data_IF_677536661343
#
_entry.id   IF_677536661343
#
_cell.length_a   1.000
_cell.length_b   1.000
_cell.length_c   1.000
_cell.angle_alpha   90.00
_cell.angle_beta   90.00
_cell.angle_gamma   90.00
#
_symmetry.space_group_name_H-M   'P 1'
#
loop_
_entity.id
_entity.type
_entity.pdbx_description
1 polymer ?
#
# COMPACT_ATOMS: atom_id res chain seq x y z
N UNK A 1 -6.40 -31.42 37.86
CA UNK A 1 -6.11 -31.08 36.38
C UNK A 1 -6.13 -30.30 34.88
N UNK A 2 -7.91 -30.00 34.91
CA UNK A 2 -8.43 -29.21 34.28
C UNK A 2 -7.94 -27.71 34.40
N UNK A 3 -7.76 -27.52 35.70
CA UNK A 3 -7.23 -25.54 35.38
C UNK A 3 -6.27 -25.10 34.85
N UNK A 4 -5.06 -26.12 34.63
CA UNK A 4 -3.99 -26.29 33.98
C UNK A 4 -4.05 -25.67 32.71
N UNK A 5 -4.72 -26.32 31.83
CA UNK A 5 -5.46 -26.36 30.74
C UNK A 5 -5.86 -25.15 30.21
N UNK A 6 -6.65 -24.37 30.69
CA UNK A 6 -7.36 -23.04 31.22
C UNK A 6 -6.38 -22.14 31.02
N UNK A 7 -5.54 -22.11 32.11
CA UNK A 7 -4.49 -21.04 31.99
C UNK A 7 -3.58 -20.78 31.19
N UNK A 8 -3.30 -22.22 30.55
CA UNK A 8 -2.36 -22.33 29.32
C UNK A 8 -3.14 -21.26 28.08
N UNK A 9 -4.70 -21.85 27.35
CA UNK A 9 -5.32 -21.45 26.87
C UNK A 9 -4.76 -19.39 27.06
N UNK A 10 -5.68 -18.59 28.04
CA UNK A 10 -5.54 -17.58 28.30
C UNK A 10 -3.84 -17.11 28.32
N UNK A 11 -2.69 -17.81 28.19
CA UNK A 11 -1.35 -17.24 27.85
C UNK A 11 -1.09 -17.43 26.33
N UNK A 12 -1.73 -18.14 25.60
CA UNK A 12 -1.59 -17.92 24.61
C UNK A 12 -2.53 -16.98 24.13
N UNK A 13 -3.37 -16.84 24.29
CA UNK A 13 -4.88 -15.73 24.07
C UNK A 13 -4.19 -14.07 24.29
N UNK A 14 -3.37 -14.29 25.27
CA UNK A 14 -2.71 -12.69 25.87
C UNK A 14 -1.09 -12.58 24.83
N UNK A 15 -0.61 -14.03 24.64
CA UNK A 15 0.46 -13.74 23.84
C UNK A 15 0.22 -13.04 22.54
N UNK A 16 -1.29 -13.90 21.83
CA UNK A 16 -1.70 -13.44 20.08
C UNK A 16 -2.49 -11.92 20.33
N UNK A 17 -2.82 -11.62 21.22
CA UNK A 17 -3.13 -10.42 21.39
C UNK A 17 -1.95 -9.17 21.45
N UNK A 18 -0.85 -9.25 22.11
CA UNK A 18 0.19 -8.62 22.37
C UNK A 18 1.08 -8.78 21.03
N UNK A 19 1.46 -10.05 20.04
CA UNK A 19 1.71 -10.11 18.99
C UNK A 19 1.08 -9.09 17.82
N UNK A 20 -0.80 -8.80 17.94
CA UNK A 20 -1.24 -8.25 17.39
C UNK A 20 -1.56 -6.90 17.23
N UNK A 21 -0.95 -6.47 18.67
CA UNK A 21 -0.58 -5.41 18.90
C UNK A 21 0.91 -4.41 18.73
N UNK A 22 1.83 -5.11 18.42
CA UNK A 22 3.02 -4.62 17.92
C UNK A 22 3.03 -4.58 16.17
N UNK A 23 2.04 -4.58 15.56
CA UNK A 23 2.02 -4.59 14.27
C UNK A 23 1.87 -3.14 14.05
N UNK A 24 3.21 -2.62 12.95
CA UNK A 24 4.24 -1.68 12.73
C UNK A 24 3.44 -0.34 12.60
N UNK A 25 4.12 0.68 13.20
CA UNK A 25 3.59 2.02 13.32
C UNK A 25 2.78 1.94 11.92
N UNK A 26 2.03 2.89 11.64
CA UNK A 26 1.49 3.18 10.32
C UNK A 26 2.18 4.60 10.19
N UNK A 27 3.24 4.40 8.96
CA UNK A 27 3.91 5.54 8.30
C UNK A 27 2.68 6.90 8.37
N UNK A 28 3.22 8.10 9.60
CA UNK A 28 2.49 8.91 9.13
C UNK A 28 2.91 10.10 7.88
N UNK A 29 1.92 10.05 6.70
CA UNK A 29 1.89 10.90 5.84
C UNK A 29 2.64 12.43 6.32
N UNK A 30 3.50 12.88 5.52
CA UNK A 30 4.39 13.71 5.78
C UNK A 30 3.66 15.14 5.87
N UNK A 31 3.66 15.89 7.09
CA UNK A 31 2.93 17.49 6.77
C UNK A 31 3.36 18.05 5.69
N UNK A 32 4.04 18.02 4.99
CA UNK A 32 4.51 18.68 4.05
C UNK A 32 5.08 17.50 2.73
N UNK A 33 4.11 17.31 1.73
CA UNK A 33 4.18 16.13 1.02
C UNK A 33 5.59 16.51 0.19
N UNK A 34 5.87 16.26 -0.74
CA UNK A 34 7.46 16.32 -1.66
C UNK A 34 6.07 16.38 -2.87
N UNK A 35 6.42 17.06 -3.66
CA UNK A 35 6.09 17.58 -4.88
C UNK A 35 6.58 17.48 -6.33
N UNK A 36 6.28 16.58 -7.33
CA UNK A 36 7.20 16.26 -8.62
C UNK A 36 6.46 16.88 -9.86
N UNK A 37 6.44 17.64 -10.37
CA UNK A 37 5.97 17.80 -11.78
C UNK A 37 6.25 18.04 -12.98
N UNK A 38 6.08 16.64 -13.61
CA UNK A 38 6.54 16.12 -14.86
C UNK A 38 5.74 17.06 -16.18
N UNK A 39 6.69 17.54 -16.55
CA UNK A 39 5.81 18.28 -18.03
C UNK A 39 6.51 17.54 -19.19
N UNK A 40 5.54 17.25 -19.79
CA UNK A 40 6.17 16.65 -21.56
C UNK A 40 5.43 17.73 -22.68
N UNK A 41 6.54 18.02 -23.53
CA UNK A 41 5.88 19.19 -24.28
C UNK A 41 5.33 18.43 -25.75
N UNK A 42 4.28 18.57 -26.29
CA UNK A 42 3.52 18.49 -27.52
C UNK A 42 2.91 17.24 -27.07
N UNK A 43 3.14 16.42 -26.45
CA UNK A 43 2.26 15.05 -25.76
C UNK A 43 1.06 15.18 -25.90
N UNK A 44 0.35 14.15 -27.24
CA UNK A 44 -1.01 13.64 -27.60
C UNK A 44 -1.44 13.17 -26.79
N UNK A 45 -2.70 12.44 -26.98
CA UNK A 45 -3.56 10.73 -26.40
C UNK A 45 -3.07 9.64 -26.28
N UNK A 46 -1.73 9.78 -27.27
CA UNK A 46 -0.82 8.22 -27.40
C UNK A 46 -0.68 8.08 -26.11
N UNK A 47 -1.41 7.93 -25.38
CA UNK A 47 -0.97 7.82 -23.47
C UNK A 47 -1.87 6.30 -23.50
N UNK A 48 -1.62 5.10 -22.83
CA UNK A 48 -1.70 4.02 -22.55
C UNK A 48 -2.92 3.74 -22.02
N UNK A 49 -3.06 4.84 -20.56
CA UNK A 49 -4.41 4.59 -19.99
C UNK A 49 -5.43 6.06 -20.57
N UNK A 50 -4.76 6.48 -21.67
CA UNK A 50 -6.23 7.11 -22.26
C UNK A 50 -6.90 6.19 -24.02
N UNK A 51 -6.07 4.92 -24.36
CA UNK A 51 -6.86 4.34 -25.37
C UNK A 51 -6.55 5.29 -26.23
N UNK A 52 -5.86 5.60 -26.73
CA UNK A 52 -6.24 6.69 -28.12
C UNK A 52 -5.08 5.81 -28.94
N UNK A 53 -4.18 5.14 -29.26
CA UNK A 53 -3.58 4.13 -30.28
C UNK A 53 -3.11 2.85 -29.46
N UNK A 54 -3.48 1.72 -30.86
CA UNK A 54 -3.22 0.75 -30.18
C UNK A 54 -1.83 0.26 -29.98
N UNK A 55 -1.11 0.67 -30.25
CA UNK A 55 0.80 0.44 -30.36
C UNK A 55 1.20 0.98 -29.20
N UNK A 56 0.74 1.54 -28.44
CA UNK A 56 1.47 3.01 -27.26
C UNK A 56 2.16 1.70 -26.40
N UNK A 57 3.35 1.82 -25.58
CA UNK A 57 3.38 1.34 -24.64
C UNK A 57 3.94 2.78 -23.90
N UNK A 58 2.87 2.98 -22.42
CA UNK A 58 3.50 3.61 -21.57
C UNK A 58 3.36 3.26 -20.10
N UNK A 59 3.74 1.96 -19.72
CA UNK A 59 3.79 1.23 -18.52
C UNK A 59 4.13 1.59 -17.48
N UNK A 60 4.82 2.82 -17.42
CA UNK A 60 5.03 4.25 -16.27
C UNK A 60 4.06 5.10 -15.42
N UNK A 61 3.51 5.26 -16.44
CA UNK A 61 2.64 6.56 -16.77
C UNK A 61 1.46 6.02 -16.68
N UNK A 62 0.70 4.28 -16.93
CA UNK A 62 -0.53 3.30 -16.82
C UNK A 62 -0.13 3.40 -15.78
N UNK A 63 1.03 2.75 -14.90
CA UNK A 63 0.94 2.19 -13.75
C UNK A 63 0.68 3.38 -12.62
N UNK A 64 1.29 4.67 -13.13
CA UNK A 64 1.20 5.79 -12.29
C UNK A 64 -0.33 6.40 -11.87
N UNK A 65 -1.17 5.70 -13.55
CA UNK A 65 -2.60 6.39 -13.32
C UNK A 65 -3.62 5.23 -12.86
N UNK A 66 -2.94 4.21 -12.56
CA UNK A 66 -3.86 3.27 -11.43
C UNK A 66 -3.54 3.25 -9.90
N UNK A 67 -2.39 4.33 -9.37
CA UNK A 67 -2.18 4.07 -8.42
C UNK A 67 -2.87 4.86 -7.04
#
# INVERSE_FOLDING_TARGET
MINSHISMKRIHLLALAFLCLSGGQASQAADRPNVLMIIVDDMNDWVGCLGGHPDVKTPHIDRLAAS
#
